data_IF_722114749074
#
_entry.id   IF_722114749074
#
_cell.length_a   1.000
_cell.length_b   1.000
_cell.length_c   1.000
_cell.angle_alpha   90.00
_cell.angle_beta   90.00
_cell.angle_gamma   90.00
#
_symmetry.space_group_name_H-M   'P 1'
#
loop_
_entity.id
_entity.type
_entity.pdbx_description
1 polymer ?
#
# COMPACT_ATOMS: atom_id res chain seq x y z
N UNK A 1 -8.36 -53.93 -2.08
CA UNK A 1 -7.33 -53.13 -2.15
C UNK A 1 -8.56 -51.72 -1.52
N UNK A 2 -7.86 -50.73 -0.88
CA UNK A 2 -9.10 -49.65 -0.55
C UNK A 2 -8.33 -48.46 -1.22
N UNK A 3 -9.55 -48.14 -2.26
CA UNK A 3 -9.95 -46.71 -2.67
C UNK A 3 -9.14 -45.65 -1.56
N UNK A 4 -8.23 -44.81 -1.19
CA UNK A 4 -8.27 -44.14 -0.19
C UNK A 4 -8.69 -42.85 -1.26
N UNK A 5 -9.70 -42.19 -0.50
CA UNK A 5 -10.16 -40.88 -1.48
C UNK A 5 -9.59 -39.85 -1.54
N UNK A 6 -9.26 -39.61 -2.73
CA UNK A 6 -8.39 -38.41 -3.03
C UNK A 6 -7.85 -37.80 -1.66
N UNK A 7 -5.96 -38.05 -1.83
CA UNK A 7 -5.53 -36.54 -1.27
C UNK A 7 -5.77 -35.05 -1.55
N UNK A 8 -6.76 -35.03 -2.46
CA UNK A 8 -6.53 -33.76 -3.88
C UNK A 8 -7.70 -33.02 -3.24
N UNK A 9 -8.08 -32.76 -2.29
CA UNK A 9 -8.82 -31.40 -2.04
C UNK A 9 -8.68 -31.26 -0.55
N UNK A 10 -7.33 -30.95 0.07
CA UNK A 10 -6.75 -30.54 1.05
C UNK A 10 -6.59 -28.63 0.36
N UNK A 11 -7.16 -27.55 0.84
CA UNK A 11 -7.37 -26.70 1.24
C UNK A 11 -5.78 -25.95 1.22
N UNK A 12 -5.09 -24.94 0.64
CA UNK A 12 -4.25 -24.41 1.14
C UNK A 12 -3.92 -23.02 0.88
N UNK A 13 -2.97 -22.45 1.60
CA UNK A 13 -2.89 -20.96 1.30
C UNK A 13 -2.77 -20.38 -0.05
N UNK A 14 -2.40 -21.32 -0.89
CA UNK A 14 -1.89 -20.78 -2.35
C UNK A 14 -3.14 -20.90 -3.33
N UNK A 15 -4.08 -22.03 -2.83
CA UNK A 15 -5.76 -21.83 -3.05
C UNK A 15 -6.27 -21.04 -2.38
N UNK A 16 -6.03 -20.10 -1.52
CA UNK A 16 -6.58 -18.50 -1.15
C UNK A 16 -6.29 -17.74 -1.49
N UNK A 17 -4.88 -17.32 -2.10
CA UNK A 17 -4.10 -16.67 -2.92
C UNK A 17 -4.70 -16.46 -4.20
N UNK A 18 -5.01 -16.99 -5.07
CA UNK A 18 -5.10 -17.74 -6.41
C UNK A 18 -7.13 -17.47 -6.19
N UNK A 19 -7.71 -17.95 -5.54
CA UNK A 19 -9.06 -17.57 -5.55
C UNK A 19 -9.26 -16.18 -5.57
N UNK A 20 -8.68 -15.21 -4.29
CA UNK A 20 -8.84 -14.19 -4.19
C UNK A 20 -7.95 -13.37 -4.85
N UNK A 21 -7.15 -13.98 -5.68
CA UNK A 21 -6.68 -12.96 -6.84
C UNK A 21 -5.39 -12.05 -5.82
N UNK A 22 -5.07 -12.12 -4.47
CA UNK A 22 -4.34 -11.41 -3.93
C UNK A 22 -2.99 -11.17 -4.59
N UNK A 23 -1.80 -12.26 -5.24
CA UNK A 23 -1.16 -12.06 -6.35
C UNK A 23 -1.11 -11.10 -7.22
N UNK A 24 -2.50 -10.40 -7.56
CA UNK A 24 -2.63 -9.74 -8.79
C UNK A 24 -3.11 -7.95 -8.30
N UNK A 25 -3.51 -8.27 -7.26
CA UNK A 25 -3.55 -6.32 -6.70
C UNK A 25 -2.90 -6.15 -5.51
N UNK A 26 -2.40 -7.29 -4.99
CA UNK A 26 -1.74 -7.08 -3.57
C UNK A 26 -0.01 -6.51 -3.98
N UNK A 27 0.12 -6.31 -4.92
CA UNK A 27 1.47 -5.66 -5.08
C UNK A 27 2.87 -5.64 -4.45
N UNK A 28 2.38 -7.18 -3.50
CA UNK A 28 3.51 -6.98 -2.63
C UNK A 28 3.58 -6.72 -0.92
N UNK A 29 2.29 -5.64 -0.97
CA UNK A 29 2.09 -5.33 0.40
C UNK A 29 1.00 -6.29 1.44
N UNK A 30 0.12 -6.96 0.47
CA UNK A 30 -0.81 -8.03 0.29
C UNK A 30 -0.33 -9.65 0.67
N UNK A 31 -0.46 -10.37 1.30
CA UNK A 31 -0.44 -11.83 1.46
C UNK A 31 -1.08 -12.97 1.86
N UNK A 32 -1.12 -13.63 2.03
CA UNK A 32 -1.64 -15.18 2.90
C UNK A 32 -0.67 -15.48 4.11
N UNK A 33 -0.71 -15.87 5.13
CA UNK A 33 0.12 -16.84 5.93
C UNK A 33 -0.43 -18.00 5.94
N UNK A 34 0.73 -18.70 6.56
CA UNK A 34 0.59 -20.11 6.29
C UNK A 34 -0.74 -21.07 7.49
N UNK A 35 -0.82 -19.70 8.51
CA UNK A 35 -2.12 -19.77 9.00
C UNK A 35 -3.48 -19.54 7.71
N UNK A 36 -3.90 -19.21 6.90
CA UNK A 36 -4.53 -18.57 6.26
C UNK A 36 -5.05 -16.87 7.07
N UNK A 37 -4.30 -16.09 7.26
CA UNK A 37 -5.05 -14.93 7.60
C UNK A 37 -3.72 -13.82 6.65
N UNK A 38 -4.99 -12.85 6.11
CA UNK A 38 -4.49 -11.65 4.94
C UNK A 38 -3.38 -10.44 6.00
N UNK A 39 -2.15 -10.60 5.37
CA UNK A 39 -0.82 -10.21 6.27
C UNK A 39 -0.93 -8.96 5.27
N UNK A 40 -0.49 -7.76 5.82
CA UNK A 40 -0.17 -6.34 5.30
C UNK A 40 1.79 -6.80 5.77
N UNK A 41 2.94 -5.83 4.49
CA UNK A 41 3.96 -5.52 4.66
C UNK A 41 3.56 -4.62 4.45
N UNK A 42 4.25 -3.10 5.43
CA UNK A 42 4.22 -2.09 5.03
C UNK A 42 5.86 -1.40 3.76
N UNK A 43 6.23 -2.74 3.77
CA UNK A 43 7.39 -2.19 3.21
C UNK A 43 7.62 -3.78 1.77
N UNK A 44 7.00 -3.33 0.57
CA UNK A 44 7.42 -4.90 -0.62
C UNK A 44 8.62 -5.41 0.08
N UNK A 45 10.07 -4.63 0.26
CA UNK A 45 11.01 -5.30 0.44
C UNK A 45 12.01 -5.94 1.77
N UNK A 46 10.27 -6.10 2.75
CA UNK A 46 10.99 -6.59 4.10
C UNK A 46 9.79 -7.18 4.95
N UNK A 47 9.30 -8.36 3.91
CA UNK A 47 8.62 -9.45 4.61
C UNK A 47 8.94 -9.79 6.39
N UNK A 48 9.43 -9.42 6.80
CA UNK A 48 9.82 -9.71 8.34
C UNK A 48 8.84 -9.06 9.46
N UNK A 49 8.78 -7.73 8.24
CA UNK A 49 7.81 -6.77 8.90
C UNK A 49 6.46 -6.62 8.96
N UNK A 50 5.93 -8.40 8.23
CA UNK A 50 4.37 -8.27 7.89
C UNK A 50 3.62 -8.24 9.12
N UNK A 51 2.70 -7.73 8.90
CA UNK A 51 1.60 -8.05 10.48
C UNK A 51 0.23 -8.96 9.67
N UNK A 52 -0.40 -9.59 10.42
CA UNK A 52 -1.67 -10.12 10.27
C UNK A 52 -2.74 -9.25 10.28
N UNK A 53 -3.75 -8.57 9.68
CA UNK A 53 -5.24 -7.85 9.54
C UNK A 53 -5.84 -8.32 11.14
N UNK A 54 -5.98 -9.76 11.04
CA UNK A 54 -6.66 -9.78 12.11
C UNK A 54 -5.78 -9.94 13.90
N UNK A 55 -4.70 -9.38 13.96
CA UNK A 55 -4.02 -9.11 14.92
C UNK A 55 -4.18 -7.93 15.46
N UNK A 56 -4.31 -7.28 14.07
CA UNK A 56 -4.31 -5.24 13.98
C UNK A 56 -6.09 -5.36 14.44
N UNK A 57 -6.86 -6.51 13.98
CA UNK A 57 -8.49 -5.82 14.19
C UNK A 57 -8.40 -6.02 15.54
N UNK A 58 -7.60 -7.20 15.82
CA UNK A 58 -8.13 -7.89 17.61
C UNK A 58 -6.95 -6.66 18.31
N UNK A 59 -6.12 -5.95 18.11
CA UNK A 59 -5.46 -4.96 19.40
C UNK A 59 -6.33 -3.86 19.39
N UNK A 60 -6.92 -3.68 18.19
CA UNK A 60 -8.00 -2.41 17.96
C UNK A 60 -9.47 -2.18 19.16
N UNK A 61 -9.77 -3.60 18.87
CA UNK A 61 -11.07 -4.15 19.78
C UNK A 61 -10.46 -4.31 21.48
N UNK A 62 -9.13 -4.47 21.04
CA UNK A 62 -8.76 -4.75 23.00
C UNK A 62 -8.74 -3.29 23.64
N UNK A 63 -8.44 -2.39 23.11
CA UNK A 63 -8.20 -1.26 23.19
C UNK A 63 -9.91 0.04 23.65
N UNK A 64 -10.94 -1.31 23.12
CA UNK A 64 -12.17 -0.33 23.30
C UNK A 64 -12.90 0.23 22.37
N UNK A 65 -12.18 -0.06 20.94
CA UNK A 65 -12.49 0.47 19.65
C UNK A 65 -13.88 -0.55 19.06
N UNK A 66 -14.94 -0.15 18.88
CA UNK A 66 -15.83 -0.44 17.79
C UNK A 66 -15.30 -0.65 16.60
N UNK A 67 -16.35 -1.77 15.98
CA UNK A 67 -16.07 -1.37 14.46
C UNK A 67 -17.51 -0.82 13.63
N UNK A 68 -17.30 -0.37 12.29
CA UNK A 68 -16.56 -0.17 11.76
C UNK A 68 -14.97 0.46 11.88
N UNK A 69 -13.73 0.10 11.74
CA UNK A 69 -12.73 1.12 11.50
C UNK A 69 -12.62 1.08 10.23
N UNK A 70 -11.36 2.91 10.12
CA UNK A 70 -11.04 2.53 8.86
C UNK A 70 -8.90 2.80 8.92
N UNK A 71 -8.35 1.54 8.74
CA UNK A 71 -7.23 1.53 8.52
C UNK A 71 -6.10 2.12 7.49
N UNK A 72 -5.47 2.95 8.16
CA UNK A 72 -4.19 3.66 6.89
C UNK A 72 -2.99 3.35 7.64
N UNK A 73 -2.24 3.08 6.17
CA UNK A 73 -0.79 2.51 6.47
C UNK A 73 -0.01 3.73 5.57
N UNK A 74 0.42 4.53 6.19
CA UNK A 74 1.27 5.69 6.34
C UNK A 74 2.33 5.44 4.91
N UNK A 75 3.34 3.85 5.57
CA UNK A 75 4.37 3.38 4.70
C UNK A 75 4.05 2.84 3.08
N UNK A 76 2.84 2.15 2.94
CA UNK A 76 2.31 1.93 1.46
C UNK A 76 2.20 3.54 0.67
N UNK A 77 2.11 4.86 1.35
CA UNK A 77 2.06 6.10 0.35
C UNK A 77 3.93 6.33 0.22
N UNK A 78 4.71 5.84 1.34
CA UNK A 78 5.90 6.42 1.28
C UNK A 78 6.47 5.30 0.06
N UNK A 79 6.18 3.97 0.01
CA UNK A 79 6.71 3.05 -1.14
C UNK A 79 6.05 3.06 -2.24
N UNK A 80 4.72 3.88 -2.52
CA UNK A 80 4.43 4.21 -3.79
C UNK A 80 4.97 5.29 -4.46
N UNK A 81 4.99 5.80 -3.65
CA UNK A 81 6.14 7.64 -3.95
C UNK A 81 7.71 7.33 -4.51
N UNK A 82 7.95 6.30 -3.72
CA UNK A 82 9.18 5.94 -4.25
C UNK A 82 9.59 4.75 -5.74
N UNK A 83 8.80 4.21 -5.64
CA UNK A 83 8.68 3.28 -6.48
C UNK A 83 8.25 4.16 -8.33
N UNK A 84 6.87 5.02 -7.95
CA UNK A 84 6.59 5.83 -9.48
C UNK A 84 8.23 6.29 -9.46
N UNK A 85 8.67 7.20 -8.45
CA UNK A 85 9.87 8.07 -8.72
C UNK A 85 11.30 7.01 -9.60
N UNK A 86 11.71 5.94 -8.81
CA UNK A 86 12.32 5.43 -9.09
C UNK A 86 12.33 4.53 -10.66
N UNK A 87 10.91 4.16 -10.62
CA UNK A 87 10.60 3.79 -12.15
C UNK A 87 10.70 4.53 -13.00
N UNK A 88 10.63 5.83 -12.80
CA UNK A 88 11.30 6.90 -13.50
C UNK A 88 11.90 7.50 -14.25
N UNK A 89 13.08 7.44 -13.41
CA UNK A 89 14.51 7.73 -13.03
C UNK A 89 15.30 6.68 -13.61
N UNK A 90 14.46 5.15 -13.49
CA UNK A 90 15.67 3.79 -14.41
C UNK A 90 15.04 3.98 -15.96
N UNK A 91 14.01 4.43 -15.74
CA UNK A 91 13.71 4.43 -17.81
C UNK A 91 14.42 5.57 -18.43
N UNK A 92 14.33 6.37 -17.96
CA UNK A 92 14.79 7.76 -18.27
C UNK A 92 16.49 7.53 -18.54
N UNK A 93 16.95 7.12 -17.72
CA UNK A 93 18.82 6.52 -17.76
C UNK A 93 18.86 5.89 -18.81
N UNK A 94 17.89 4.65 -18.91
CA UNK A 94 17.80 3.52 -20.39
C UNK A 94 17.98 3.99 -20.97
N UNK A 95 16.96 4.98 -21.34
CA UNK A 95 16.92 5.74 -23.08
C UNK A 95 17.63 7.17 -22.88
N UNK A 96 18.57 7.41 -22.40
CA UNK A 96 19.41 8.22 -22.15
C UNK A 96 18.95 9.93 -21.87
N UNK A 97 17.51 9.85 -21.36
CA UNK A 97 16.75 11.55 -21.22
C UNK A 97 17.17 12.34 -20.29
N UNK A 98 17.37 13.63 -20.43
CA UNK A 98 18.47 14.55 -19.74
C UNK A 98 17.24 14.98 -18.80
N UNK A 99 16.28 15.00 -18.77
CA UNK A 99 15.49 16.29 -17.98
C UNK A 99 15.04 15.19 -16.69
N UNK A 100 14.45 15.92 -15.38
CA UNK A 100 13.95 15.10 -14.37
C UNK A 100 12.71 14.94 -14.06
N UNK A 101 12.18 13.93 -13.89
CA UNK A 101 11.03 13.31 -13.46
C UNK A 101 10.37 14.13 -11.95
N UNK A 102 9.50 14.59 -12.11
CA UNK A 102 8.33 15.57 -10.73
C UNK A 102 7.23 15.36 -10.37
N UNK A 103 6.82 14.50 -9.89
CA UNK A 103 5.34 14.09 -10.00
C UNK A 103 4.63 14.92 -8.77
N UNK A 104 3.53 14.88 -9.06
CA UNK A 104 2.57 16.12 -8.29
C UNK A 104 1.47 15.13 -7.97
N UNK A 105 0.88 15.20 -6.82
CA UNK A 105 0.07 14.67 -6.16
C UNK A 105 -1.44 15.37 -6.15
N UNK A 106 -2.55 15.14 -6.82
CA UNK A 106 -3.84 16.08 -7.35
C UNK A 106 -4.51 15.72 -5.69
N UNK A 107 -4.72 16.62 -4.91
CA UNK A 107 -5.09 16.94 -3.72
C UNK A 107 -6.77 16.12 -3.95
N UNK A 108 -7.27 16.76 -4.90
CA UNK A 108 -8.62 16.25 -4.95
C UNK A 108 -9.00 14.91 -4.98
N UNK A 109 -8.34 13.89 -4.99
CA UNK A 109 -8.07 12.69 -4.74
C UNK A 109 -8.33 12.40 -3.52
N UNK A 110 -7.84 12.59 -2.48
CA UNK A 110 -7.94 12.80 -0.81
C UNK A 110 -7.79 14.19 -0.32
N UNK A 111 -8.53 15.18 0.29
CA UNK A 111 -7.68 16.01 0.88
C UNK A 111 -7.94 15.85 2.45
N UNK A 112 -7.53 14.62 3.10
CA UNK A 112 -7.79 14.36 4.11
C UNK A 112 -6.30 15.02 4.57
N UNK A 113 -5.97 15.70 5.62
CA UNK A 113 -4.58 16.41 6.07
C UNK A 113 -3.39 15.52 6.27
N UNK A 114 -4.11 14.56 6.87
CA UNK A 114 -3.25 13.10 7.26
C UNK A 114 -2.14 12.67 6.18
N UNK A 115 -3.45 12.98 5.14
CA UNK A 115 -2.74 12.10 3.45
C UNK A 115 -1.90 12.77 3.23
N UNK A 116 -2.38 14.09 2.92
CA UNK A 116 -1.78 15.05 2.21
C UNK A 116 -0.42 15.64 3.10
N UNK A 117 -0.11 15.34 4.41
CA UNK A 117 1.34 15.55 5.22
C UNK A 117 2.04 14.54 5.03
N UNK A 118 1.73 12.87 4.73
CA UNK A 118 2.63 12.13 4.83
C UNK A 118 3.40 12.49 3.02
N UNK A 119 2.14 12.45 2.05
CA UNK A 119 2.39 12.65 1.12
C UNK A 119 3.90 13.86 0.73
N UNK A 120 3.41 15.03 1.25
CA UNK A 120 4.45 16.20 0.74
C UNK A 120 5.83 15.37 1.94
N UNK A 121 5.60 14.92 2.91
CA UNK A 121 6.85 14.22 3.88
C UNK A 121 7.45 13.15 3.02
N UNK A 122 7.14 12.75 2.65
CA UNK A 122 7.58 11.25 1.55
C UNK A 122 8.31 12.33 0.22
N UNK A 123 7.45 12.61 -0.35
CA UNK A 123 7.73 13.22 -1.11
C UNK A 123 8.94 14.20 -1.74
N UNK A 124 9.00 15.34 -0.61
CA UNK A 124 10.18 16.44 -0.50
C UNK A 124 11.46 15.69 -1.20
N UNK A 125 12.04 14.13 -0.80
CA UNK A 125 13.12 13.89 -1.28
C UNK A 125 12.89 13.43 -2.68
N UNK A 126 11.99 13.98 -3.33
CA UNK A 126 11.54 14.00 -4.89
C UNK A 126 11.39 15.12 -5.31
N UNK A 127 11.38 15.99 -4.94
CA UNK A 127 10.58 17.23 -5.02
C UNK A 127 9.05 17.16 -5.66
N UNK A 128 8.25 16.63 -4.98
CA UNK A 128 7.41 16.03 -5.02
C UNK A 128 6.17 17.06 -5.17
N UNK A 129 5.32 17.69 -6.08
CA UNK A 129 4.37 18.43 -5.88
C UNK A 129 3.09 18.15 -5.57
N UNK A 130 2.01 19.01 -4.89
CA UNK A 130 0.82 19.13 -4.98
C UNK A 130 -0.32 19.87 -6.41
N UNK A 131 -1.06 19.37 -6.75
CA UNK A 131 -1.74 19.82 -7.93
C UNK A 131 -3.12 20.34 -7.38
N UNK A 132 -3.53 21.71 -7.05
CA UNK A 132 -4.60 22.12 -6.78
C UNK A 132 -5.40 22.43 -7.96
N UNK A 133 -7.52 21.83 -7.89
CA UNK A 133 -8.20 22.88 -8.73
C UNK A 133 -9.12 23.52 -8.49
N UNK A 134 -9.08 23.94 -7.43
CA UNK A 134 -10.01 25.23 -6.62
C UNK A 134 -9.43 25.83 -5.61
N UNK A 135 -10.06 27.00 -5.51
CA UNK A 135 -9.31 28.42 -4.14
C UNK A 135 -9.79 27.51 -3.14
N UNK A 136 -10.66 26.53 -2.72
CA UNK A 136 -10.29 25.75 -0.94
C UNK A 136 -8.96 25.05 -1.04
N UNK A 137 -9.18 24.41 -2.61
CA UNK A 137 -7.76 23.31 -2.18
C UNK A 137 -6.49 23.86 -2.29
N UNK A 138 -6.48 25.36 -3.00
CA UNK A 138 -5.04 25.99 -2.78
C UNK A 138 -4.42 26.23 -1.50
N UNK A 139 -5.91 27.12 -0.75
CA UNK A 139 -5.82 27.16 0.77
C UNK A 139 -5.45 26.20 1.61
N UNK A 140 -5.94 24.72 1.76
CA UNK A 140 -5.72 23.60 1.93
C UNK A 140 -3.94 23.32 1.63
N UNK A 141 -3.57 23.18 0.37
CA UNK A 141 -2.05 22.87 0.18
C UNK A 141 -1.31 24.21 0.60
N UNK A 142 -1.68 25.33 1.01
CA UNK A 142 -0.59 26.37 1.74
C UNK A 142 -0.67 25.87 2.88
N UNK A 143 -1.88 25.24 3.42
CA UNK A 143 -1.83 25.41 4.91
C UNK A 143 -0.69 24.16 5.68
N UNK A 144 -0.53 23.36 4.58
CA UNK A 144 -0.14 21.91 5.48
C UNK A 144 1.61 22.14 4.89
#
# INVERSE_FOLDING_TARGET
MKDKPELLNRWTREKSEELYGIRNWGAGYFSVSGKGEVMISPNKNNRESAVSLLDIVSGIRDRGMEMPVLLRFENLLDSQISDLNHSFADAMKALGYKGCYRGVYPIKVNQQQQVVEEVIRFGQRYHHGLEVGSKAELIAALSV
#
